data_IF_148078714206
#
_entry.id   IF_148078714206
#
_cell.length_a   1.000
_cell.length_b   1.000
_cell.length_c   1.000
_cell.angle_alpha   90.00
_cell.angle_beta   90.00
_cell.angle_gamma   90.00
#
_symmetry.space_group_name_H-M   'P 1'
#
loop_
_entity.id
_entity.type
_entity.pdbx_description
1 polymer ?
#
# COMPACT_ATOMS: atom_id res chain seq x y z
N UNK A 1 -19.51 -8.00 -6.67
CA UNK A 1 -18.66 -7.70 -5.59
C UNK A 1 -17.11 -8.42 -5.86
N UNK A 2 -16.31 -8.09 -6.36
CA UNK A 2 -14.98 -9.26 -6.39
C UNK A 2 -14.84 -9.42 -4.94
N UNK A 3 -14.58 -10.53 -4.55
CA UNK A 3 -14.40 -11.83 -3.42
C UNK A 3 -12.84 -11.83 -3.40
N UNK A 4 -12.08 -11.40 -2.96
CA UNK A 4 -10.41 -11.20 -2.55
C UNK A 4 -10.25 -12.71 -1.59
N UNK A 5 -10.00 -13.76 -1.97
CA UNK A 5 -10.09 -15.21 -1.74
C UNK A 5 -8.43 -15.34 -0.21
N UNK A 6 -7.75 -15.38 -1.53
CA UNK A 6 -6.37 -15.02 -0.87
C UNK A 6 -5.20 -13.76 -1.15
N UNK A 7 -4.75 -13.52 0.20
CA UNK A 7 -3.87 -12.17 -0.04
C UNK A 7 -2.64 -12.82 0.57
N UNK A 8 -1.43 -11.61 0.32
CA UNK A 8 -0.45 -11.76 0.74
C UNK A 8 0.10 -10.57 1.37
N UNK A 9 0.79 -10.14 2.37
CA UNK A 9 1.32 -9.29 3.56
C UNK A 9 2.72 -9.26 3.10
N UNK A 10 3.28 -8.48 2.67
CA UNK A 10 4.79 -8.20 2.55
C UNK A 10 5.08 -6.55 3.88
N UNK A 11 6.47 -7.36 4.83
CA UNK A 11 6.49 -6.32 5.66
C UNK A 11 5.23 -6.24 6.47
N UNK A 12 5.05 -7.72 7.10
CA UNK A 12 3.71 -7.94 8.19
C UNK A 12 4.40 -7.56 9.49
N UNK A 13 5.62 -7.78 9.84
CA UNK A 13 6.03 -7.05 11.07
C UNK A 13 6.56 -5.64 10.69
N UNK A 14 6.78 -4.90 9.94
CA UNK A 14 6.78 -3.62 10.39
C UNK A 14 5.27 -2.89 10.90
N UNK A 15 5.33 -1.79 11.39
CA UNK A 15 4.66 -1.32 12.13
C UNK A 15 3.11 -0.77 11.28
N UNK A 16 2.97 -0.62 10.07
CA UNK A 16 1.78 -0.75 9.15
C UNK A 16 1.48 -2.11 8.82
N UNK A 17 2.02 -2.86 8.94
CA UNK A 17 1.82 -4.35 8.70
C UNK A 17 1.10 -5.15 9.58
N UNK A 18 1.55 -4.88 10.95
CA UNK A 18 0.30 -4.95 11.99
C UNK A 18 -0.55 -4.82 12.39
N UNK A 19 -0.69 -3.30 11.97
CA UNK A 19 -2.03 -3.11 11.44
C UNK A 19 -2.92 -3.70 10.72
N UNK A 20 -2.52 -3.78 9.29
CA UNK A 20 -3.59 -4.79 8.60
C UNK A 20 -3.47 -6.11 8.72
N UNK A 21 -2.57 -6.49 8.98
CA UNK A 21 -2.28 -8.34 10.07
C UNK A 21 -3.96 -8.24 10.87
N UNK A 22 -4.41 -7.01 11.69
CA UNK A 22 -5.30 -7.01 12.57
C UNK A 22 -6.73 -6.86 11.91
N UNK A 23 -7.07 -6.04 10.99
CA UNK A 23 -8.02 -5.46 10.21
C UNK A 23 -7.84 -6.98 9.42
N UNK A 24 -7.16 -7.72 8.85
CA UNK A 24 -7.29 -8.95 8.11
C UNK A 24 -8.00 -9.90 8.79
N UNK A 25 -7.45 -10.24 10.15
CA UNK A 25 -7.87 -10.66 11.25
C UNK A 25 -9.32 -10.76 11.76
N UNK A 26 -9.87 -9.51 11.45
CA UNK A 26 -11.34 -8.90 11.77
C UNK A 26 -12.36 -9.37 10.66
N UNK A 27 -11.80 -9.46 9.54
CA UNK A 27 -12.40 -9.74 8.33
C UNK A 27 -12.62 -10.98 8.17
N UNK A 28 -13.54 -11.49 7.19
CA UNK A 28 -14.20 -12.77 6.74
C UNK A 28 -12.99 -13.58 5.71
N UNK A 29 -11.35 -12.47 5.65
CA UNK A 29 -10.35 -12.91 4.65
C UNK A 29 -9.60 -14.08 4.93
N UNK A 30 -9.44 -15.21 4.40
CA UNK A 30 -8.42 -16.23 4.94
C UNK A 30 -7.44 -15.88 3.96
N UNK A 31 -6.33 -15.22 5.03
CA UNK A 31 -4.90 -15.25 4.86
C UNK A 31 -3.88 -16.59 4.34
N UNK A 32 -3.61 -16.58 3.20
CA UNK A 32 -2.47 -17.93 3.39
C UNK A 32 -1.03 -17.73 2.57
N UNK A 33 -0.59 -18.30 3.59
CA UNK A 33 1.13 -17.78 3.01
C UNK A 33 2.03 -18.88 1.63
N UNK A 34 1.62 -18.88 0.68
CA UNK A 34 2.71 -19.75 0.09
C UNK A 34 2.86 -18.60 -1.05
N UNK A 35 4.43 -18.93 -1.74
CA UNK A 35 4.42 -18.19 -3.08
C UNK A 35 3.79 -17.80 -4.09
N UNK A 36 3.70 -15.96 -4.31
CA UNK A 36 3.04 -14.96 -5.47
C UNK A 36 2.12 -15.74 -6.24
N UNK A 37 2.18 -16.74 -6.56
CA UNK A 37 1.15 -16.97 -7.69
C UNK A 37 0.13 -17.76 -7.03
N UNK A 38 -0.84 -17.48 -7.30
CA UNK A 38 -2.57 -17.84 -7.43
C UNK A 38 -3.32 -16.87 -6.12
N UNK A 39 -2.55 -16.02 -5.87
CA UNK A 39 -3.70 -14.82 -4.79
C UNK A 39 -4.24 -13.35 -5.49
N UNK A 40 -5.50 -12.96 -5.04
CA UNK A 40 -5.83 -11.97 -5.43
C UNK A 40 -5.37 -10.51 -4.94
N UNK A 41 -4.65 -10.95 -4.33
CA UNK A 41 -3.98 -9.29 -3.75
C UNK A 41 -2.89 -9.62 -3.17
N UNK A 42 -1.77 -8.73 -3.65
CA UNK A 42 -0.57 -8.78 -2.83
C UNK A 42 -0.53 -7.18 -2.24
N UNK A 43 -0.19 -6.75 -0.98
CA UNK A 43 0.17 -5.87 -0.21
C UNK A 43 1.87 -5.60 -0.48
N UNK A 44 1.96 -4.45 -0.20
CA UNK A 44 3.56 -4.20 -0.37
C UNK A 44 3.53 -3.16 1.21
N UNK A 45 3.74 -3.51 2.87
CA UNK A 45 3.81 -2.65 3.25
C UNK A 45 5.70 -2.38 3.66
N UNK A 46 6.45 -2.97 3.46
CA UNK A 46 7.94 -3.03 3.43
C UNK A 46 8.05 -1.42 3.70
N UNK A 47 9.08 -1.20 5.14
CA UNK A 47 9.29 0.20 5.62
C UNK A 47 10.46 -0.29 6.22
N UNK A 48 12.07 0.45 5.92
CA UNK A 48 13.40 0.25 7.21
C UNK A 48 12.91 1.22 8.69
N UNK A 49 11.78 1.81 8.40
CA UNK A 49 12.14 3.40 9.23
C UNK A 49 12.80 4.64 9.10
N UNK A 50 13.43 4.59 7.95
CA UNK A 50 14.68 5.82 7.38
C UNK A 50 15.89 4.90 8.38
N UNK A 51 16.59 3.82 8.23
CA UNK A 51 17.88 3.49 8.74
C UNK A 51 18.28 2.41 7.76
N UNK A 52 17.40 1.81 6.76
CA UNK A 52 17.97 1.48 5.29
C UNK A 52 17.12 1.72 4.11
N UNK A 53 17.33 3.26 3.95
CA UNK A 53 16.27 3.49 2.60
C UNK A 53 16.42 2.77 1.36
N UNK A 54 17.64 2.29 0.84
CA UNK A 54 18.22 1.59 -0.77
C UNK A 54 17.68 0.13 -0.57
N UNK A 55 18.24 -0.42 0.48
CA UNK A 55 18.23 -2.10 0.99
C UNK A 55 17.02 -2.48 0.84
N UNK A 56 16.39 -1.74 1.72
CA UNK A 56 14.96 -2.32 2.31
C UNK A 56 13.12 -1.49 1.38
N UNK A 57 13.63 -0.26 1.22
CA UNK A 57 12.83 0.17 0.62
C UNK A 57 12.50 0.34 -0.55
N UNK A 58 13.59 0.55 -1.24
CA UNK A 58 14.38 -0.12 -3.20
C UNK A 58 13.98 -1.05 -3.05
N UNK A 59 14.94 -1.69 -3.34
CA UNK A 59 15.18 -3.44 -3.30
C UNK A 59 13.70 -4.10 -3.06
N UNK A 60 13.67 -4.33 -1.80
CA UNK A 60 12.15 -4.45 -1.63
C UNK A 60 10.77 -4.48 -2.29
N UNK A 61 11.11 -3.68 -3.01
CA UNK A 61 9.78 -3.84 -3.78
C UNK A 61 10.74 -4.08 -5.61
N UNK A 62 11.84 -3.53 -5.89
CA UNK A 62 12.49 -4.55 -6.74
C UNK A 62 12.35 -6.19 -6.76
N UNK A 63 12.31 -6.76 -5.58
CA UNK A 63 12.21 -8.40 -6.06
C UNK A 63 11.30 -8.61 -5.78
N UNK A 64 9.79 -7.66 -5.32
CA UNK A 64 7.96 -8.45 -5.12
C UNK A 64 7.90 -8.20 -6.97
N UNK A 65 8.53 -7.46 -7.58
CA UNK A 65 8.35 -7.07 -8.91
C UNK A 65 8.89 -8.13 -9.71
N UNK A 66 10.25 -8.01 -9.77
CA UNK A 66 11.13 -9.18 -10.14
C UNK A 66 10.19 -10.37 -10.44
N UNK A 67 10.04 -10.96 -9.02
CA UNK A 67 9.18 -12.41 -8.73
C UNK A 67 8.14 -12.69 -10.01
N UNK A 68 7.39 -11.42 -10.18
CA UNK A 68 6.18 -11.46 -11.35
C UNK A 68 6.54 -10.91 -12.71
N UNK A 69 8.17 -10.34 -12.46
CA UNK A 69 8.73 -10.14 -14.08
C UNK A 69 10.44 -10.71 -13.83
N UNK A 70 10.16 -11.49 -15.44
CA UNK A 70 11.55 -12.27 -15.60
C UNK A 70 12.17 -10.36 -16.11
N UNK A 71 13.37 -9.93 -15.35
CA UNK A 71 14.73 -9.70 -15.62
C UNK A 71 15.75 -8.89 -14.72
N UNK A 72 17.18 -8.77 -14.29
CA UNK A 72 17.74 -7.99 -13.84
C UNK A 72 18.08 -6.92 -14.79
N UNK A 73 18.11 -5.45 -13.73
CA UNK A 73 19.25 -4.65 -14.03
C UNK A 73 19.01 -3.64 -13.01
N UNK A 74 19.51 -3.07 -12.44
CA UNK A 74 20.08 -2.14 -11.72
C UNK A 74 19.81 -0.44 -11.90
N UNK A 75 18.84 0.28 -11.84
CA UNK A 75 18.53 1.76 -11.77
C UNK A 75 16.83 1.88 -11.75
N UNK A 76 16.44 1.56 -10.65
CA UNK A 76 15.19 0.83 -10.10
C UNK A 76 13.93 1.67 -10.31
N UNK A 77 13.55 2.75 -9.69
CA UNK A 77 12.69 3.32 -9.00
C UNK A 77 11.42 3.76 -9.94
N UNK A 78 11.90 4.72 -11.49
CA UNK A 78 11.40 5.30 -12.03
C UNK A 78 10.92 4.37 -13.39
N UNK A 79 11.93 3.08 -13.24
CA UNK A 79 11.57 2.37 -14.15
C UNK A 79 10.39 1.29 -14.26
N UNK A 80 10.41 0.60 -12.38
CA UNK A 80 9.51 -0.19 -12.46
C UNK A 80 8.23 0.21 -11.95
N UNK A 81 7.85 1.80 -11.84
CA UNK A 81 6.69 1.95 -11.69
C UNK A 81 6.18 1.92 -13.53
N UNK A 82 6.69 2.28 -14.50
CA UNK A 82 6.06 2.06 -15.74
C UNK A 82 5.66 0.49 -16.38
N UNK A 83 6.28 -0.39 -15.69
CA UNK A 83 6.64 -1.51 -16.16
C UNK A 83 5.51 -2.32 -14.85
N UNK A 84 5.32 -2.16 -13.52
CA UNK A 84 3.96 -2.07 -13.35
C UNK A 84 2.82 -1.56 -13.56
N UNK A 85 2.95 -0.47 -14.00
CA UNK A 85 1.96 0.42 -14.71
C UNK A 85 1.13 -0.38 -16.25
N UNK A 86 1.59 -1.01 -17.04
CA UNK A 86 1.73 -1.75 -17.95
C UNK A 86 0.63 -3.16 -17.81
N UNK A 87 0.86 -4.19 -16.51
CA UNK A 87 0.64 -5.20 -16.66
C UNK A 87 0.20 -5.61 -15.27
N UNK A 88 -0.05 -4.62 -14.03
CA UNK A 88 -0.95 -4.82 -12.98
C UNK A 88 -2.03 -3.97 -12.58
N UNK A 89 -2.98 -4.32 -12.03
CA UNK A 89 -4.13 -3.54 -11.62
C UNK A 89 -3.54 -3.13 -9.89
N UNK A 90 -2.62 -1.81 -10.33
CA UNK A 90 -2.12 -1.54 -8.90
C UNK A 90 -2.91 -0.40 -8.53
N UNK A 91 -2.15 -0.27 -6.76
CA UNK A 91 -2.46 0.51 -6.69
C UNK A 91 -1.34 1.12 -5.42
N UNK A 92 -1.05 2.67 -6.00
CA UNK A 92 0.04 3.02 -5.07
C UNK A 92 -0.44 4.37 -3.71
N UNK A 93 -0.34 3.96 -2.66
CA UNK A 93 -0.62 5.06 -1.29
C UNK A 93 0.71 5.13 -1.07
N UNK A 94 0.73 6.55 -0.80
CA UNK A 94 1.83 7.71 -0.63
C UNK A 94 2.14 8.37 0.73
N UNK A 95 2.34 7.46 2.34
CA UNK A 95 1.78 8.33 3.35
C UNK A 95 2.44 9.12 3.29
N UNK A 96 2.68 10.78 3.70
CA UNK A 96 3.06 11.61 4.34
C UNK A 96 3.51 11.32 5.69
N UNK A 97 3.94 12.13 6.77
CA UNK A 97 5.00 11.64 7.92
C UNK A 97 3.90 10.63 8.67
N UNK A 98 4.51 9.82 9.11
CA UNK A 98 3.61 8.42 10.13
C UNK A 98 3.81 9.26 11.38
N UNK A 99 2.32 8.66 11.75
CA UNK A 99 2.46 9.13 13.27
C UNK A 99 1.96 7.76 14.18
N UNK A 100 2.23 7.59 15.73
CA UNK A 100 1.56 6.76 16.33
C UNK A 100 0.42 6.30 16.93
N UNK A 101 -0.59 8.12 16.84
CA UNK A 101 -1.58 8.13 17.41
C UNK A 101 -2.45 7.12 17.09
N UNK A 102 -4.21 7.34 17.53
CA UNK A 102 -4.86 7.05 17.53
C UNK A 102 -5.62 6.98 16.15
N UNK A 103 -6.23 6.08 15.29
CA UNK A 103 -6.88 6.15 14.20
C UNK A 103 -7.54 7.06 13.62
N UNK A 104 -8.02 8.36 13.05
CA UNK A 104 -8.92 8.60 12.86
C UNK A 104 -10.51 8.04 11.85
N UNK A 105 -10.27 7.14 10.99
CA UNK A 105 -10.66 6.86 10.05
C UNK A 105 -11.25 8.04 8.82
N UNK A 106 -10.23 8.81 8.39
CA UNK A 106 -10.33 10.45 7.78
C UNK A 106 -8.85 10.46 7.43
N UNK A 107 -9.02 10.81 6.25
CA UNK A 107 -7.95 11.33 5.54
C UNK A 107 -8.32 12.21 3.95
N UNK A 108 -7.15 13.08 3.94
CA UNK A 108 -7.55 13.89 2.93
C UNK A 108 -6.34 13.26 1.91
N UNK A 109 -6.74 13.08 0.44
CA UNK A 109 -5.80 12.65 -0.88
C UNK A 109 -5.40 14.31 -1.29
N UNK A 110 -3.86 14.30 -1.41
CA UNK A 110 -3.43 15.81 -1.62
C UNK A 110 -3.27 15.67 -3.21
N UNK A 111 -3.38 16.55 -4.07
CA UNK A 111 -2.79 17.26 -5.08
C UNK A 111 -1.83 17.99 -5.15
N UNK A 112 -1.26 18.12 -6.33
CA UNK A 112 -0.02 18.96 -6.55
C UNK A 112 1.08 18.68 -5.29
N UNK A 113 1.69 19.55 -5.03
CA UNK A 113 3.26 19.67 -4.04
C UNK A 113 2.47 20.70 -3.25
N UNK A 114 2.45 20.29 -1.82
CA UNK A 114 2.07 21.60 -0.49
C UNK A 114 3.28 21.10 0.46
N UNK A 115 3.51 22.26 0.57
CA UNK A 115 4.71 22.68 1.43
C UNK A 115 4.31 22.31 2.66
N UNK A 116 3.64 22.12 3.41
CA UNK A 116 2.82 21.29 4.65
C UNK A 116 1.75 20.00 4.49
N UNK A 117 2.28 19.41 3.65
CA UNK A 117 1.15 17.94 3.76
C UNK A 117 0.17 17.43 4.54
N UNK A 118 1.23 17.57 6.27
CA UNK A 118 0.56 17.22 7.45
C UNK A 118 0.94 15.72 7.49
N UNK A 119 0.20 15.15 9.00
CA UNK A 119 0.66 13.67 8.89
C UNK A 119 -0.53 12.47 9.02
N UNK A 120 0.38 11.54 8.48
CA UNK A 120 -0.93 10.41 8.55
C UNK A 120 -0.83 9.49 9.59
N UNK A 121 -1.66 8.75 10.38
CA UNK A 121 -1.62 7.62 11.25
C UNK A 121 -1.17 6.61 10.81
N UNK A 122 -0.31 5.50 10.80
CA UNK A 122 0.04 4.21 10.50
C UNK A 122 -1.36 3.57 10.34
N UNK A 123 -1.89 3.80 11.74
CA UNK A 123 -3.60 2.68 11.38
C UNK A 123 -4.39 3.13 10.41
N UNK A 124 -4.36 4.57 9.99
CA UNK A 124 -5.37 4.73 8.78
C UNK A 124 -4.50 4.67 7.39
N UNK A 125 -3.20 4.71 7.47
CA UNK A 125 -2.64 4.09 6.28
C UNK A 125 -2.84 2.32 5.84
N UNK A 126 -2.75 1.65 7.18
CA UNK A 126 -3.54 0.22 7.00
C UNK A 126 -4.84 0.07 6.97
N UNK A 127 -5.69 0.87 6.88
CA UNK A 127 -7.22 0.79 6.58
C UNK A 127 -7.39 1.42 5.17
N UNK A 128 -6.57 2.46 5.09
CA UNK A 128 -6.61 2.81 3.19
C UNK A 128 -5.93 1.73 2.38
N UNK A 129 -5.00 0.94 3.01
CA UNK A 129 -4.35 -0.04 2.38
C UNK A 129 -5.22 -1.48 1.60
N UNK A 130 -6.22 -1.62 2.76
CA UNK A 130 -7.31 -2.33 2.98
C UNK A 130 -8.47 -2.08 2.06
N UNK A 131 -8.85 -0.87 2.55
CA UNK A 131 -10.58 0.03 1.69
C UNK A 131 -10.02 -0.45 0.01
N UNK A 132 -8.87 0.07 -0.28
CA UNK A 132 -8.12 0.62 -1.46
C UNK A 132 -8.61 -0.84 -2.50
N UNK A 133 -8.57 -1.87 -2.07
CA UNK A 133 -8.32 -3.50 -2.74
C UNK A 133 -9.87 -3.80 -3.47
N UNK A 134 -11.04 -2.94 -2.59
CA UNK A 134 -12.58 -3.58 -3.27
C UNK A 134 -12.26 -1.97 -3.91
N UNK A 135 -11.47 -0.89 -4.07
CA UNK A 135 -12.20 0.32 -5.12
C UNK A 135 -11.24 0.29 -6.12
N UNK A 136 -12.08 -0.24 -7.42
CA UNK A 136 -11.58 -0.31 -8.49
C UNK A 136 -11.57 1.24 -9.34
N UNK A 137 -11.89 2.03 -8.87
CA UNK A 137 -11.51 3.19 -9.28
C UNK A 137 -10.11 3.81 -8.80
N UNK A 138 -9.74 3.32 -7.68
CA UNK A 138 -8.02 3.43 -7.67
C UNK A 138 -7.19 2.20 -7.67
N UNK A 139 -7.30 1.73 -9.44
CA UNK A 139 -6.43 1.16 -9.92
C UNK A 139 -5.58 1.73 -11.02
N UNK A 140 -4.46 1.70 -11.44
CA UNK A 140 -3.96 2.27 -11.79
C UNK A 140 -3.29 3.56 -11.64
N UNK A 141 -3.64 3.95 -10.32
CA UNK A 141 -3.64 5.11 -9.61
C UNK A 141 -2.59 5.47 -8.62
N UNK A 142 -1.85 6.64 -8.61
CA UNK A 142 -0.80 6.59 -7.15
C UNK A 142 -1.65 7.74 -6.91
N UNK A 143 -1.62 8.28 -5.39
CA UNK A 143 -2.03 9.28 -4.37
C UNK A 143 -1.32 9.59 -3.44
N UNK A 144 -0.99 10.61 -2.92
CA UNK A 144 -0.73 10.89 -1.39
C UNK A 144 -1.59 11.38 -0.54
N UNK A 145 -1.17 10.43 0.51
CA UNK A 145 -2.26 11.29 2.03
C UNK A 145 -2.11 11.25 2.88
N UNK A 146 -2.90 12.40 4.11
CA UNK A 146 -2.44 12.67 5.40
C UNK A 146 -3.78 12.39 5.77
N UNK A 147 -4.24 12.78 7.23
CA UNK A 147 -5.38 12.49 8.12
C UNK A 147 -5.96 14.16 7.53
N UNK A 148 -7.25 13.78 7.72
CA UNK A 148 -8.22 15.03 6.82
C UNK A 148 -9.68 14.84 7.41
N UNK A 149 -10.60 14.95 6.33
CA UNK A 149 -12.33 15.16 6.77
C UNK A 149 -12.95 13.98 6.50
N UNK A 150 -12.62 13.04 5.33
CA UNK A 150 -13.33 12.50 4.81
C UNK A 150 -12.86 10.95 4.68
N UNK A 151 -13.80 10.27 5.06
CA UNK A 151 -13.91 8.80 5.68
C UNK A 151 -12.61 8.16 4.27
N UNK A 152 -11.74 6.99 4.80
CA UNK A 152 -10.78 6.43 4.16
C UNK A 152 -11.90 5.18 3.65
N UNK A 153 -12.85 5.25 3.86
CA UNK A 153 -14.10 3.63 3.79
C UNK A 153 -14.51 4.18 2.55
N UNK A 154 -14.61 5.40 2.23
CA UNK A 154 -15.62 6.30 0.96
C UNK A 154 -14.84 6.27 -0.69
N UNK A 155 -14.95 4.89 -1.78
CA UNK A 155 -14.58 5.30 -2.87
C UNK A 155 -14.28 6.61 -3.24
N UNK A 156 -15.28 7.40 -3.04
CA UNK A 156 -15.48 9.07 -3.70
C UNK A 156 -14.23 10.08 -2.76
N UNK A 157 -13.82 9.35 -1.84
CA UNK A 157 -12.56 10.13 -1.15
C UNK A 157 -11.12 9.74 -2.11
N UNK A 158 -11.12 9.18 -2.81
CA UNK A 158 -9.95 9.06 -3.56
C UNK A 158 -10.29 9.63 -5.03
N UNK A 159 -10.98 10.42 -5.70
CA UNK A 159 -11.44 11.06 -6.97
C UNK A 159 -11.01 12.32 -6.97
#
# INVERSE_FOLDING_TARGET
MSTIENMIILGAHGRVGQYLIKLVAKSNIKARTSALKGHDAVILAVGSGGKNLLQVDLDGYVEVFEANSRSKYTTQTVFLIDEVERKLDYTIVKPTWLTDESPTGKIKVLKGIIEDPGTVTRADVAQVLFDVLNFKDTFGKSFDIANGDKSSNDPRTYQ
#
